data_IF_395429893656
#
_entry.id   IF_395429893656
#
_cell.length_a   1.000
_cell.length_b   1.000
_cell.length_c   1.000
_cell.angle_alpha   90.00
_cell.angle_beta   90.00
_cell.angle_gamma   90.00
#
_symmetry.space_group_name_H-M   'P 1'
#
loop_
_entity.id
_entity.type
_entity.pdbx_description
1 polymer ?
#
# COMPACT_ATOMS: atom_id res chain seq x y z
N UNK A 1 6.83 -99.07 -24.68
CA UNK A 1 5.79 -98.46 -24.26
C UNK A 1 6.64 -97.50 -22.78
N UNK A 2 6.80 -96.46 -22.49
CA UNK A 2 7.80 -96.31 -21.30
C UNK A 2 6.26 -95.40 -20.83
N UNK A 3 5.84 -96.03 -19.16
CA UNK A 3 4.70 -95.38 -18.33
C UNK A 3 5.47 -94.12 -17.47
N UNK A 4 5.29 -92.87 -17.96
CA UNK A 4 5.66 -92.47 -16.97
C UNK A 4 5.11 -92.14 -15.95
N UNK A 5 5.87 -92.05 -14.63
CA UNK A 5 5.68 -92.69 -12.91
C UNK A 5 4.98 -91.01 -12.97
N UNK A 6 3.23 -91.34 -11.96
CA UNK A 6 2.79 -90.38 -11.67
C UNK A 6 3.25 -89.07 -10.83
N UNK A 7 4.47 -89.90 -10.04
CA UNK A 7 5.26 -89.10 -9.61
C UNK A 7 5.95 -88.01 -10.44
N UNK A 8 6.32 -87.83 -11.22
CA UNK A 8 7.47 -87.04 -11.98
C UNK A 8 5.91 -86.40 -12.67
N UNK A 9 4.84 -86.21 -12.83
CA UNK A 9 3.76 -84.96 -13.59
C UNK A 9 3.47 -84.05 -12.30
N UNK A 10 3.65 -84.82 -10.91
CA UNK A 10 3.28 -83.74 -9.67
C UNK A 10 4.59 -83.05 -9.41
N UNK A 11 5.89 -83.62 -9.38
CA UNK A 11 6.92 -82.68 -9.30
C UNK A 11 7.04 -81.60 -10.69
N UNK A 12 6.57 -81.78 -11.73
CA UNK A 12 7.01 -80.86 -13.06
C UNK A 12 5.49 -79.69 -12.49
N UNK A 13 4.31 -80.04 -11.84
CA UNK A 13 3.70 -79.47 -11.60
C UNK A 13 4.27 -78.42 -10.60
N UNK A 14 4.46 -78.34 -9.48
CA UNK A 14 4.93 -77.98 -8.19
C UNK A 14 6.36 -77.18 -8.75
N UNK A 15 7.19 -77.69 -9.89
CA UNK A 15 8.07 -76.78 -10.12
C UNK A 15 7.67 -75.25 -11.21
N UNK A 16 6.43 -75.87 -12.14
CA UNK A 16 6.38 -74.84 -12.76
C UNK A 16 5.12 -73.97 -12.00
N UNK A 17 4.64 -74.08 -10.66
CA UNK A 17 3.86 -73.26 -9.67
C UNK A 17 5.22 -72.58 -9.08
N UNK A 18 5.91 -73.07 -8.65
CA UNK A 18 7.06 -72.65 -8.05
C UNK A 18 7.51 -71.25 -9.30
N UNK A 19 7.90 -71.35 -10.32
CA UNK A 19 8.14 -70.52 -11.41
C UNK A 19 7.54 -69.49 -11.84
N UNK A 20 6.05 -69.77 -11.93
CA UNK A 20 5.35 -69.11 -12.08
C UNK A 20 4.77 -68.01 -10.83
N UNK A 21 5.10 -68.22 -9.67
CA UNK A 21 5.27 -67.57 -8.34
C UNK A 21 6.62 -66.49 -8.31
N UNK A 22 7.65 -67.19 -8.93
CA UNK A 22 8.55 -65.99 -9.03
C UNK A 22 8.82 -65.08 -10.61
N UNK A 23 7.66 -65.28 -10.75
CA UNK A 23 7.35 -63.95 -12.28
C UNK A 23 5.67 -62.92 -12.05
N UNK A 24 6.04 -62.71 -10.59
CA UNK A 24 4.83 -62.05 -10.05
C UNK A 24 5.64 -60.86 -10.22
N UNK A 25 5.12 -59.56 -10.82
CA UNK A 25 5.81 -58.48 -11.39
C UNK A 25 6.39 -57.98 -9.65
N UNK A 26 7.16 -57.57 -9.44
CA UNK A 26 7.32 -56.25 -8.32
C UNK A 26 6.63 -55.13 -8.60
N UNK A 27 5.69 -55.04 -7.96
CA UNK A 27 5.28 -53.92 -8.22
C UNK A 27 6.34 -52.68 -7.92
N UNK A 28 6.25 -52.13 -8.39
CA UNK A 28 7.37 -51.06 -8.41
C UNK A 28 6.35 -49.77 -7.43
N UNK A 29 6.48 -50.04 -5.91
CA UNK A 29 6.07 -48.81 -5.59
C UNK A 29 6.88 -47.31 -5.67
N UNK A 30 5.78 -46.20 -6.14
CA UNK A 30 6.45 -45.20 -7.09
C UNK A 30 6.76 -44.71 -5.05
N UNK A 31 7.98 -44.00 -5.54
CA UNK A 31 8.36 -42.96 -4.17
C UNK A 31 7.09 -42.11 -3.76
N UNK A 32 7.05 -42.20 -1.95
CA UNK A 32 5.85 -41.09 -1.75
C UNK A 32 6.88 -40.01 -1.13
N UNK A 33 6.21 -38.61 -1.24
CA UNK A 33 6.40 -37.80 -1.21
C UNK A 33 5.22 -37.26 0.29
N UNK A 34 5.77 -36.59 1.55
CA UNK A 34 5.66 -36.18 2.39
C UNK A 34 5.46 -34.93 3.38
N UNK A 35 5.72 -33.41 2.38
CA UNK A 35 5.98 -32.24 2.81
C UNK A 35 5.53 -32.40 4.04
N UNK A 36 6.01 -31.13 4.99
CA UNK A 36 4.92 -30.21 5.75
C UNK A 36 4.36 -29.78 4.51
N UNK A 37 2.79 -28.97 5.52
CA UNK A 37 1.78 -28.87 5.02
C UNK A 37 2.39 -27.10 4.65
N UNK A 38 2.82 -26.56 5.39
CA UNK A 38 3.27 -24.80 5.48
C UNK A 38 4.76 -24.79 5.84
N UNK A 39 5.80 -24.24 5.33
CA UNK A 39 6.68 -23.19 5.59
C UNK A 39 7.02 -21.78 5.22
N UNK A 40 8.11 -21.41 6.05
CA UNK A 40 8.69 -20.17 6.10
C UNK A 40 9.21 -19.97 4.78
N UNK A 41 9.25 -18.82 3.91
CA UNK A 41 10.07 -18.04 3.43
C UNK A 41 11.43 -18.18 3.85
N UNK A 42 12.28 -19.01 2.93
CA UNK A 42 13.90 -18.67 2.86
C UNK A 42 14.06 -19.99 4.12
N UNK A 43 13.01 -20.60 4.87
CA UNK A 43 13.85 -21.90 5.62
C UNK A 43 13.98 -22.80 5.02
N UNK A 44 15.10 -24.14 5.76
CA UNK A 44 15.50 -25.02 5.08
C UNK A 44 15.05 -25.97 5.57
N UNK A 45 14.15 -27.30 5.04
CA UNK A 45 13.76 -28.10 5.81
C UNK A 45 14.23 -29.24 4.61
N UNK A 46 13.24 -30.30 5.31
CA UNK A 46 13.69 -32.08 4.52
C UNK A 46 11.96 -32.08 4.36
N UNK A 47 11.84 -33.06 3.48
CA UNK A 47 10.88 -33.46 2.62
C UNK A 47 11.39 -35.71 3.03
N UNK A 48 10.16 -36.07 4.31
CA UNK A 48 9.94 -37.36 3.90
C UNK A 48 10.24 -38.02 3.26
N UNK A 49 11.02 -39.18 2.17
CA UNK A 49 10.65 -39.68 1.04
C UNK A 49 10.38 -41.33 1.73
N UNK A 50 9.66 -42.18 0.95
CA UNK A 50 9.81 -43.51 0.74
C UNK A 50 10.26 -43.98 -0.80
N UNK A 51 11.34 -44.48 -0.55
CA UNK A 51 11.94 -45.06 -1.86
C UNK A 51 12.90 -45.42 -2.24
N UNK A 52 13.62 -45.76 -3.32
CA UNK A 52 15.45 -46.63 -2.97
C UNK A 52 15.63 -46.40 -4.39
N UNK A 53 17.17 -45.95 -4.81
CA UNK A 53 17.70 -45.42 -5.90
C UNK A 53 17.91 -44.44 -5.78
N UNK A 54 18.05 -44.10 -7.70
CA UNK A 54 18.13 -42.40 -8.19
C UNK A 54 16.88 -41.96 -8.28
N UNK A 55 16.38 -41.27 -8.48
CA UNK A 55 15.21 -39.84 -9.06
C UNK A 55 15.47 -38.78 -9.25
N UNK A 56 14.69 -38.52 -9.90
CA UNK A 56 15.20 -37.03 -10.48
C UNK A 56 14.03 -36.06 -9.64
N UNK A 57 14.13 -35.49 -9.32
CA UNK A 57 13.45 -34.45 -8.17
C UNK A 57 13.41 -32.97 -9.32
N UNK A 58 11.84 -32.26 -9.24
CA UNK A 58 11.63 -31.01 -9.06
C UNK A 58 10.97 -30.74 -8.30
N UNK A 59 11.53 -29.35 -7.74
CA UNK A 59 10.24 -28.24 -6.90
C UNK A 59 10.02 -26.76 -7.79
N UNK A 60 8.77 -26.89 -7.91
CA UNK A 60 7.93 -25.84 -9.19
C UNK A 60 7.64 -24.99 -8.03
N UNK A 61 7.98 -24.37 -7.93
CA UNK A 61 7.45 -22.32 -7.29
C UNK A 61 6.81 -21.54 -7.88
N UNK A 62 6.13 -20.38 -7.45
CA UNK A 62 5.32 -19.22 -8.35
C UNK A 62 6.50 -18.71 -9.14
N UNK A 63 8.04 -18.43 -8.81
CA UNK A 63 8.62 -17.68 -9.64
C UNK A 63 10.24 -18.86 -10.22
N UNK A 64 10.04 -19.87 -9.93
CA UNK A 64 11.38 -20.79 -10.90
C UNK A 64 10.81 -22.43 -10.60
N UNK A 65 11.66 -22.92 -11.38
CA UNK A 65 11.86 -24.27 -11.12
C UNK A 65 13.07 -24.62 -10.91
N UNK A 66 13.26 -25.66 -9.57
CA UNK A 66 14.77 -26.14 -9.45
C UNK A 66 14.74 -27.72 -9.90
N UNK A 67 15.79 -28.02 -11.00
CA UNK A 67 15.60 -29.58 -11.51
C UNK A 67 17.12 -29.91 -10.89
N UNK A 68 16.74 -31.41 -10.14
CA UNK A 68 18.06 -31.97 -9.69
C UNK A 68 18.45 -33.45 -9.69
N UNK A 69 19.59 -34.35 -10.13
CA UNK A 69 19.42 -35.67 -9.37
C UNK A 69 19.40 -36.00 -8.26
N UNK A 70 18.69 -37.18 -7.54
CA UNK A 70 18.96 -37.15 -6.10
C UNK A 70 19.06 -38.61 -5.93
N UNK A 71 19.43 -39.05 -4.94
CA UNK A 71 19.94 -40.18 -4.55
C UNK A 71 18.33 -40.72 -3.38
N UNK A 72 17.57 -41.29 -3.32
CA UNK A 72 16.68 -41.57 -2.84
C UNK A 72 17.07 -41.88 -1.16
N UNK A 73 17.03 -41.39 0.12
CA UNK A 73 17.40 -41.65 1.17
C UNK A 73 16.03 -41.18 1.74
N UNK A 74 15.85 -41.69 3.11
CA UNK A 74 14.83 -41.20 3.94
C UNK A 74 14.52 -39.75 4.19
N UNK A 75 14.95 -38.73 3.99
CA UNK A 75 14.89 -37.24 3.09
C UNK A 75 15.29 -37.15 2.21
N UNK A 76 14.95 -35.95 1.15
CA UNK A 76 15.10 -34.99 0.85
C UNK A 76 15.35 -33.98 1.21
N UNK A 77 16.37 -33.11 1.37
CA UNK A 77 17.05 -31.40 1.63
C UNK A 77 16.50 -30.54 0.72
N UNK A 78 15.86 -29.67 1.14
CA UNK A 78 14.96 -28.64 0.12
C UNK A 78 16.17 -27.36 0.83
N UNK A 79 16.95 -26.48 0.57
CA UNK A 79 18.09 -25.33 0.10
C UNK A 79 16.69 -24.21 0.72
N UNK A 80 17.22 -23.45 1.84
CA UNK A 80 16.65 -21.85 2.04
C UNK A 80 16.48 -21.30 0.39
N UNK A 81 17.74 -21.06 -0.12
CA UNK A 81 17.23 -20.69 -1.60
C UNK A 81 16.20 -20.85 -2.82
N UNK A 82 15.94 -22.49 -2.15
CA UNK A 82 14.83 -23.13 -3.33
C UNK A 82 13.37 -22.49 -3.09
N UNK A 83 13.40 -21.70 -2.01
CA UNK A 83 11.94 -21.22 -0.96
C UNK A 83 11.43 -19.87 -0.53
N UNK A 84 12.28 -19.12 -1.58
CA UNK A 84 12.25 -17.82 -1.11
C UNK A 84 10.86 -17.07 -1.53
N UNK A 85 10.34 -17.07 -2.34
CA UNK A 85 9.23 -16.99 -2.74
C UNK A 85 7.68 -17.42 -2.05
N UNK A 86 6.81 -16.59 -1.88
CA UNK A 86 5.88 -17.18 -1.18
C UNK A 86 4.80 -17.64 -2.55
N UNK A 87 4.21 -18.67 -1.55
CA UNK A 87 3.06 -19.36 -2.57
C UNK A 87 2.99 -20.68 -2.53
N UNK A 88 2.06 -21.39 -3.55
CA UNK A 88 1.98 -22.88 -3.65
C UNK A 88 3.08 -23.34 -4.41
N UNK A 89 3.89 -24.07 -3.99
CA UNK A 89 5.02 -25.36 -4.48
C UNK A 89 4.52 -26.48 -4.74
N UNK A 90 5.23 -27.29 -5.99
CA UNK A 90 4.89 -28.14 -5.55
C UNK A 90 6.30 -28.86 -6.11
N UNK A 91 6.10 -30.36 -4.96
CA UNK A 91 7.42 -31.29 -5.14
C UNK A 91 6.50 -32.35 -6.00
N UNK A 92 7.70 -33.07 -6.94
CA UNK A 92 7.60 -33.70 -7.96
C UNK A 92 8.85 -34.97 -7.96
N UNK A 93 8.93 -35.90 -8.19
CA UNK A 93 9.81 -36.98 -7.50
C UNK A 93 9.76 -38.24 -8.91
N UNK A 94 10.19 -38.33 -9.73
CA UNK A 94 10.68 -39.09 -10.95
C UNK A 94 11.49 -40.33 -10.77
N UNK A 95 11.13 -41.78 -10.63
CA UNK A 95 11.55 -42.30 -10.77
C UNK A 95 11.37 -43.63 -11.97
N UNK A 96 11.12 -44.78 -11.50
CA UNK A 96 10.25 -45.69 -12.47
C UNK A 96 8.78 -45.05 -12.85
N UNK A 97 8.28 -43.92 -12.05
CA UNK A 97 6.71 -42.99 -12.33
C UNK A 97 6.99 -41.88 -11.72
N UNK A 98 6.13 -40.77 -11.82
CA UNK A 98 5.95 -39.53 -11.33
C UNK A 98 5.46 -39.57 -9.97
N UNK A 99 6.08 -39.11 -8.47
CA UNK A 99 4.69 -38.58 -7.48
C UNK A 99 5.11 -37.52 -7.55
N UNK A 100 3.80 -36.64 -6.78
CA UNK A 100 3.76 -35.16 -6.29
C UNK A 100 3.09 -35.01 -5.05
N UNK A 101 3.25 -33.75 -4.38
CA UNK A 101 3.05 -33.43 -3.93
C UNK A 101 3.27 -31.68 -3.41
N UNK A 102 1.83 -31.09 -2.78
CA UNK A 102 2.06 -29.57 -2.87
C UNK A 102 2.12 -29.30 -1.18
N UNK A 103 2.84 -27.93 -1.33
CA UNK A 103 3.12 -26.99 0.08
C UNK A 103 2.99 -25.98 -0.13
N UNK A 104 2.81 -25.09 1.21
CA UNK A 104 2.44 -23.53 1.23
C UNK A 104 4.19 -23.02 1.85
N UNK A 105 4.53 -22.22 0.74
CA UNK A 105 5.57 -21.36 1.34
C UNK A 105 5.10 -19.89 1.73
N UNK A 106 4.84 -20.05 3.03
CA UNK A 106 4.31 -18.35 3.85
C UNK A 106 5.41 -16.63 3.96
N UNK A 107 4.78 -15.56 3.63
CA UNK A 107 6.55 -15.36 4.00
C UNK A 107 6.57 -15.12 5.58
N UNK A 108 8.15 -14.72 5.98
CA UNK A 108 8.91 -15.22 6.81
C UNK A 108 7.79 -13.60 7.85
N UNK A 109 9.19 -13.29 8.74
CA UNK A 109 9.23 -11.91 9.58
C UNK A 109 9.05 -10.88 8.54
N UNK A 110 7.99 -9.64 9.04
CA UNK A 110 8.53 -8.25 8.65
C UNK A 110 9.67 -7.70 8.85
N UNK A 111 10.05 -7.44 6.83
CA UNK A 111 11.65 -7.07 7.07
C UNK A 111 11.40 -5.69 6.30
N UNK A 112 10.60 -5.38 5.88
CA UNK A 112 10.61 -4.25 4.55
C UNK A 112 8.86 -3.64 4.76
N UNK A 113 9.10 -1.67 5.16
CA UNK A 113 7.36 -1.71 4.50
C UNK A 113 7.44 -1.09 3.26
N UNK A 114 6.34 -0.58 2.48
CA UNK A 114 6.39 0.23 1.14
C UNK A 114 5.11 1.27 1.88
N UNK A 115 5.56 3.03 2.19
CA UNK A 115 4.64 3.39 2.73
C UNK A 115 4.23 4.53 1.70
N UNK A 116 2.79 4.68 1.56
CA UNK A 116 1.87 5.82 0.91
C UNK A 116 1.18 6.92 1.99
N UNK A 117 1.53 7.83 1.46
CA UNK A 117 0.38 8.89 2.17
C UNK A 117 0.34 9.61 1.02
N UNK A 118 -1.43 10.36 0.85
CA UNK A 118 -1.77 10.79 -0.08
C UNK A 118 -3.31 11.55 0.58
N UNK A 119 -3.35 13.07 0.35
CA UNK A 119 -2.58 13.83 -0.61
C UNK A 119 -1.26 14.39 -0.18
N UNK A 120 0.17 14.21 -1.22
CA UNK A 120 0.71 15.13 -0.63
C UNK A 120 0.66 16.89 -0.08
N UNK A 121 -0.45 17.30 -0.62
CA UNK A 121 -1.00 18.71 0.20
C UNK A 121 -2.57 18.61 0.13
N UNK A 122 -2.91 19.21 1.16
CA UNK A 122 -4.34 19.10 1.86
C UNK A 122 -4.32 20.83 3.05
N UNK A 123 -5.85 21.53 2.84
CA UNK A 123 -6.44 22.08 3.47
C UNK A 123 -6.34 21.90 4.86
N UNK A 124 -5.57 22.78 5.79
CA UNK A 124 -6.43 22.58 7.33
C UNK A 124 -7.94 22.50 7.36
N UNK A 125 -7.60 21.57 8.68
CA UNK A 125 -9.24 21.68 9.22
C UNK A 125 -10.49 20.96 8.47
N UNK A 126 -10.00 19.74 7.46
CA UNK A 126 -10.75 19.12 6.53
C UNK A 126 -10.42 17.57 7.38
N UNK A 127 -12.11 17.15 7.34
CA UNK A 127 -12.13 15.48 8.00
C UNK A 127 -11.36 14.78 7.34
N UNK A 128 -11.17 13.50 7.35
CA UNK A 128 -10.87 12.33 6.77
C UNK A 128 -9.82 12.68 5.51
N UNK A 129 -9.03 13.75 5.56
CA UNK A 129 -8.65 14.21 4.32
C UNK A 129 -6.89 14.18 4.07
N UNK A 130 -6.62 12.96 5.00
CA UNK A 130 -4.91 12.11 4.71
C UNK A 130 -5.13 10.67 4.74
N UNK A 131 -5.01 10.38 3.87
CA UNK A 131 -4.86 8.75 3.62
C UNK A 131 -3.93 8.44 3.78
N UNK A 132 -3.20 7.25 4.62
CA UNK A 132 -2.04 6.88 4.84
C UNK A 132 -2.03 5.32 4.69
N UNK A 133 -1.46 4.87 4.01
CA UNK A 133 -1.18 3.01 3.80
C UNK A 133 -0.28 2.28 3.49
N UNK A 134 0.15 1.36 4.55
CA UNK A 134 1.13 0.57 4.61
C UNK A 134 1.41 -0.84 4.19
N UNK A 135 2.40 -1.27 3.13
CA UNK A 135 2.59 -2.89 3.13
C UNK A 135 3.19 -3.05 3.36
N UNK A 136 3.15 -4.45 3.99
CA UNK A 136 4.55 -4.90 5.35
C UNK A 136 4.95 -6.20 4.28
N UNK A 137 6.29 -6.26 3.72
CA UNK A 137 7.16 -7.31 3.56
C UNK A 137 8.27 -7.85 4.49
N UNK A 138 8.09 -8.89 3.87
CA UNK A 138 9.30 -10.16 4.53
C UNK A 138 10.75 -9.63 3.55
N UNK A 139 12.01 -10.40 4.20
CA UNK A 139 13.55 -9.81 3.50
C UNK A 139 13.23 -10.53 2.21
N UNK A 140 12.71 -10.93 1.61
CA UNK A 140 12.35 -11.47 -0.09
C UNK A 140 11.48 -10.74 -0.89
N UNK A 141 10.64 -9.37 -0.08
CA UNK A 141 9.45 -9.06 -0.63
C UNK A 141 8.02 -9.96 -0.85
N UNK A 142 7.81 -11.00 -0.17
CA UNK A 142 7.12 -11.54 -0.10
C UNK A 142 6.30 -10.61 0.73
N UNK A 143 4.87 -10.69 0.04
CA UNK A 143 3.50 -9.96 1.17
C UNK A 143 3.32 -10.05 2.29
N UNK A 144 3.08 -9.99 3.71
CA UNK A 144 2.81 -10.87 4.78
C UNK A 144 1.64 -10.51 4.98
N UNK A 145 0.89 -12.17 4.41
CA UNK A 145 -0.46 -11.92 4.07
C UNK A 145 -0.88 -11.87 5.87
N UNK A 146 -0.51 -12.81 6.77
CA UNK A 146 -0.63 -13.11 7.98
C UNK A 146 -0.69 -11.79 9.15
N UNK A 147 -1.85 -11.55 9.60
CA UNK A 147 -2.32 -10.33 10.46
C UNK A 147 -0.75 -9.71 11.22
N UNK A 148 -0.38 -8.46 10.75
CA UNK A 148 0.91 -7.74 11.77
C UNK A 148 0.04 -6.61 12.01
N UNK A 149 0.69 -5.91 13.05
CA UNK A 149 0.47 -5.06 13.78
C UNK A 149 1.66 -3.78 13.14
N UNK A 150 0.62 -2.58 12.74
CA UNK A 150 1.16 -1.65 12.42
C UNK A 150 0.73 -0.20 13.22
N UNK A 151 1.63 0.64 13.57
CA UNK A 151 1.86 1.68 14.15
C UNK A 151 1.74 2.94 13.57
N UNK A 152 0.97 3.94 12.93
CA UNK A 152 0.85 5.16 12.65
C UNK A 152 1.09 5.91 13.70
N UNK A 153 2.25 6.99 13.38
CA UNK A 153 2.45 8.00 14.28
C UNK A 153 2.47 8.99 13.41
N UNK A 154 1.39 9.91 13.67
CA UNK A 154 1.28 11.57 13.03
C UNK A 154 1.82 12.44 14.21
N UNK A 155 2.99 13.29 13.93
CA UNK A 155 3.52 14.48 14.38
C UNK A 155 3.40 15.60 13.53
N UNK A 156 2.40 16.51 14.06
CA UNK A 156 2.02 17.57 13.10
C UNK A 156 2.73 18.65 13.58
N UNK A 157 3.07 20.10 12.67
CA UNK A 157 3.88 20.96 13.30
C UNK A 157 3.82 21.61 14.41
N UNK A 158 2.78 21.60 14.73
CA UNK A 158 1.97 22.42 15.97
C UNK A 158 1.25 21.18 16.90
N UNK A 159 1.02 20.99 17.71
CA UNK A 159 0.13 20.45 18.66
C UNK A 159 0.91 19.09 19.48
N UNK A 160 0.34 18.07 20.02
CA UNK A 160 0.67 17.00 20.29
C UNK A 160 0.90 16.04 19.28
N UNK A 161 1.64 14.73 19.16
CA UNK A 161 1.84 13.81 18.24
C UNK A 161 0.76 12.72 18.93
N UNK A 162 0.16 11.98 17.90
CA UNK A 162 -0.75 10.61 18.40
C UNK A 162 -0.48 9.55 17.56
N UNK A 163 -0.65 8.60 17.61
CA UNK A 163 -0.25 7.24 17.00
C UNK A 163 -2.03 6.52 17.20
N UNK A 164 -2.09 5.54 15.53
CA UNK A 164 -3.15 4.62 15.76
C UNK A 164 -2.33 3.45 15.55
N UNK A 165 -2.67 2.78 16.16
CA UNK A 165 -2.19 0.67 15.92
C UNK A 165 -3.78 0.43 14.92
N UNK A 166 -3.28 -0.53 14.03
CA UNK A 166 -4.02 -1.39 13.20
C UNK A 166 -3.74 -2.46 12.93
N UNK A 167 -3.76 -3.57 12.50
CA UNK A 167 -3.44 -4.62 12.26
C UNK A 167 -3.72 -5.01 10.51
N UNK A 168 -2.58 -5.21 9.83
CA UNK A 168 -2.87 -5.11 8.63
C UNK A 168 -4.10 -7.13 7.99
N UNK A 169 -4.95 -6.79 7.16
CA UNK A 169 -5.46 -7.17 6.42
C UNK A 169 -4.75 -7.83 4.49
N UNK A 170 -4.38 -9.38 4.70
CA UNK A 170 -3.37 -9.76 3.68
C UNK A 170 -2.40 -8.54 3.37
N UNK A 171 -1.78 -8.30 4.41
CA UNK A 171 -0.45 -7.66 4.51
C UNK A 171 -0.24 -6.06 4.04
N UNK A 172 -1.50 -5.63 3.92
CA UNK A 172 -2.09 -4.51 4.49
C UNK A 172 -3.04 -3.45 5.52
N UNK A 173 -2.08 -2.51 5.87
CA UNK A 173 -2.90 -1.58 7.03
C UNK A 173 -3.18 0.12 6.68
N UNK A 174 -3.80 0.41 6.75
CA UNK A 174 -4.67 1.73 6.41
C UNK A 174 -5.35 2.51 7.08
N UNK A 175 -5.02 3.78 7.25
CA UNK A 175 -5.87 4.49 8.09
C UNK A 175 -6.14 5.79 7.28
N UNK A 176 -7.39 6.65 8.06
CA UNK A 176 -7.62 7.68 7.47
C UNK A 176 -7.76 8.64 8.55
N UNK A 177 -7.48 10.10 7.95
CA UNK A 177 -7.31 10.97 9.72
C UNK A 177 -7.51 12.54 8.88
N UNK A 178 -7.99 13.25 10.07
CA UNK A 178 -7.90 14.68 9.55
C UNK A 178 -7.01 15.51 9.27
N UNK A 179 -6.86 16.69 8.53
CA UNK A 179 -5.87 17.66 8.92
C UNK A 179 -6.22 18.49 10.23
N UNK A 180 -4.82 19.00 10.82
CA UNK A 180 -4.93 19.58 11.91
C UNK A 180 -5.31 21.20 11.57
N UNK A 181 -5.60 22.22 12.36
CA UNK A 181 -6.19 23.56 12.04
C UNK A 181 -4.68 24.73 11.78
N UNK A 182 -3.71 24.26 12.00
CA UNK A 182 -2.47 24.86 11.37
C UNK A 182 -1.97 24.57 10.55
N UNK A 183 -1.63 25.15 9.45
CA UNK A 183 -0.13 25.00 8.71
C UNK A 183 0.99 24.66 8.81
N UNK A 184 1.38 23.73 8.11
CA UNK A 184 2.88 23.38 7.91
C UNK A 184 2.95 21.71 7.93
N UNK A 185 3.66 20.92 8.01
CA UNK A 185 4.25 19.78 7.97
C UNK A 185 3.44 18.93 8.80
N UNK A 186 2.88 18.07 8.23
CA UNK A 186 2.54 16.82 8.83
C UNK A 186 3.59 15.27 8.99
N UNK A 187 4.89 15.39 9.40
CA UNK A 187 5.20 13.86 8.97
C UNK A 187 4.47 12.36 9.77
N UNK A 188 4.34 11.41 9.06
CA UNK A 188 3.71 10.64 9.44
C UNK A 188 4.20 9.71 9.16
N UNK A 189 4.36 8.68 10.01
CA UNK A 189 5.37 7.71 10.62
C UNK A 189 4.97 5.93 10.28
N UNK A 190 4.69 5.44 9.71
CA UNK A 190 4.64 4.04 9.30
C UNK A 190 5.38 2.84 10.61
N UNK A 191 5.30 1.98 11.24
CA UNK A 191 5.99 1.14 12.35
C UNK A 191 5.46 -0.02 12.36
N UNK A 192 6.40 -1.02 11.54
CA UNK A 192 6.04 -2.50 11.87
C UNK A 192 7.27 -3.68 12.38
N UNK A 193 7.25 -3.93 13.50
CA UNK A 193 8.18 -4.68 14.03
C UNK A 193 9.62 -3.46 14.30
N UNK A 194 10.59 -3.93 13.27
CA UNK A 194 11.90 -3.12 13.51
C UNK A 194 11.50 -2.26 12.70
N UNK A 195 10.82 -2.38 11.67
CA UNK A 195 11.24 -1.19 10.34
C UNK A 195 9.96 -0.19 10.26
N UNK A 196 10.71 0.74 10.22
CA UNK A 196 9.78 2.22 9.59
C UNK A 196 10.13 2.89 8.79
N UNK A 197 8.79 3.57 8.10
CA UNK A 197 8.86 4.33 6.75
C UNK A 197 7.88 5.78 6.91
N UNK A 198 8.91 7.26 6.36
CA UNK A 198 8.17 8.36 7.01
C UNK A 198 7.83 9.32 5.75
N UNK A 199 6.51 10.12 5.17
CA UNK A 199 6.23 10.56 4.90
C UNK A 199 5.62 11.69 5.11
N UNK A 200 5.58 13.29 4.55
CA UNK A 200 5.18 14.33 5.11
C UNK A 200 4.16 14.75 4.21
N UNK A 201 2.84 15.53 4.94
CA UNK A 201 1.87 15.90 3.98
C UNK A 201 1.96 17.46 4.40
N UNK A 202 1.88 18.26 3.50
CA UNK A 202 2.22 19.82 3.34
C UNK A 202 0.81 20.21 3.70
N UNK A 203 -0.17 20.87 5.24
CA UNK A 203 -1.06 21.16 5.01
C UNK A 203 -0.73 23.21 4.92
N UNK A 204 -2.07 23.52 4.58
CA UNK A 204 -1.79 24.62 3.72
C UNK A 204 -3.34 25.40 3.87
N UNK A 205 -3.24 26.59 4.08
CA UNK A 205 -4.42 27.56 4.43
C UNK A 205 -5.94 27.12 3.99
N UNK A 206 -6.75 27.04 4.70
CA UNK A 206 -7.85 26.45 3.62
C UNK A 206 -8.40 27.88 2.81
N UNK A 207 -9.70 27.56 2.37
CA UNK A 207 -10.62 29.21 1.91
C UNK A 207 -10.57 30.00 2.73
N UNK A 208 -10.77 31.19 2.77
CA UNK A 208 -11.48 32.32 3.33
C UNK A 208 -12.31 32.03 4.16
N UNK A 209 -12.26 32.82 5.29
CA UNK A 209 -13.02 32.51 6.15
C UNK A 209 -13.52 34.20 6.98
N UNK A 210 -14.40 34.70 6.09
CA UNK A 210 -14.62 36.06 5.83
C UNK A 210 -13.72 36.97 5.64
N UNK A 211 -13.74 38.39 4.78
CA UNK A 211 -13.38 39.17 3.90
C UNK A 211 -14.20 40.09 4.34
N UNK A 212 -12.89 41.31 4.69
CA UNK A 212 -13.84 42.54 5.24
C UNK A 212 -12.73 43.98 3.62
N UNK A 213 -13.36 44.24 3.14
CA UNK A 213 -12.62 45.70 2.71
C UNK A 213 -12.92 47.20 3.63
N UNK A 214 -11.91 47.81 3.46
CA UNK A 214 -11.60 49.21 3.36
C UNK A 214 -11.42 50.04 2.38
N UNK A 215 -12.30 51.28 2.08
CA UNK A 215 -12.42 52.15 0.75
C UNK A 215 -11.73 53.67 1.21
N UNK A 216 -10.79 54.10 0.78
CA UNK A 216 -10.35 55.28 1.05
C UNK A 216 -10.42 56.02 -0.19
N UNK A 217 -11.17 57.58 -0.02
CA UNK A 217 -11.46 57.90 -1.32
C UNK A 217 -10.13 58.63 -1.50
N UNK A 218 -9.61 59.26 -3.20
CA UNK A 218 -8.69 60.20 -3.43
C UNK A 218 -8.90 60.75 -4.94
N UNK A 219 -9.75 61.71 -4.85
CA UNK A 219 -10.45 62.19 -5.67
C UNK A 219 -11.30 61.55 -6.52
N UNK A 220 -11.24 61.18 -8.13
CA UNK A 220 -12.02 60.47 -8.83
C UNK A 220 -11.39 58.92 -8.40
N UNK A 221 -10.38 58.81 -7.47
CA UNK A 221 -9.80 57.44 -7.46
C UNK A 221 -10.56 56.31 -6.46
N UNK A 222 -10.93 55.43 -5.45
CA UNK A 222 -10.86 54.89 -4.42
C UNK A 222 -9.58 53.81 -4.33
N UNK A 223 -9.01 53.88 -3.44
CA UNK A 223 -8.38 53.05 -2.44
C UNK A 223 -8.66 51.75 -1.82
N UNK A 224 -8.84 50.62 -2.12
CA UNK A 224 -9.36 49.50 -1.67
C UNK A 224 -8.20 48.65 -0.42
N UNK A 225 -8.23 48.00 0.03
CA UNK A 225 -7.54 47.35 0.90
C UNK A 225 -8.46 46.75 1.85
N UNK A 226 -8.37 45.10 1.62
CA UNK A 226 -8.77 44.19 2.66
C UNK A 226 -8.37 44.03 3.98
N UNK A 227 -9.07 43.76 4.78
CA UNK A 227 -8.07 43.22 6.86
C UNK A 227 -7.10 41.82 5.89
N UNK A 228 -6.61 41.27 6.65
CA UNK A 228 -5.64 40.22 6.47
C UNK A 228 -6.55 39.17 6.60
N UNK A 229 -6.54 38.45 5.11
CA UNK A 229 -7.35 37.40 4.60
C UNK A 229 -7.00 36.12 5.39
N UNK A 230 -8.10 35.43 6.07
CA UNK A 230 -7.49 34.24 6.67
C UNK A 230 -8.86 33.30 6.80
N UNK A 231 -8.30 32.01 6.83
CA UNK A 231 -9.05 31.17 7.14
C UNK A 231 -9.75 30.83 8.31
N UNK A 232 -10.58 30.07 8.50
CA UNK A 232 -11.72 29.71 9.42
C UNK A 232 -11.11 29.23 10.69
N UNK A 233 -9.67 28.60 10.66
CA UNK A 233 -8.28 28.19 11.42
C UNK A 233 -7.65 29.26 11.82
N UNK A 234 -7.63 30.54 11.26
CA UNK A 234 -6.82 31.84 11.47
C UNK A 234 -5.63 32.07 10.64
N UNK A 235 -4.94 30.52 10.16
CA UNK A 235 -3.82 30.39 8.94
C UNK A 235 -4.25 31.74 7.96
N UNK A 236 -3.07 32.65 7.61
CA UNK A 236 -3.27 33.89 6.59
C UNK A 236 -3.31 33.22 5.57
N UNK A 237 -4.04 33.48 4.60
CA UNK A 237 -4.02 32.85 2.78
C UNK A 237 -3.15 33.27 2.17
N UNK A 238 -2.16 32.19 1.24
CA UNK A 238 -1.00 32.24 0.90
C UNK A 238 -0.76 34.00 -0.51
N UNK A 239 0.02 34.55 -0.04
CA UNK A 239 -0.04 35.31 -1.26
C UNK A 239 0.65 34.75 -2.88
N UNK A 240 -0.31 35.74 -3.50
CA UNK A 240 -0.68 35.49 -5.06
C UNK A 240 -2.23 34.63 -5.29
N UNK A 241 -3.12 34.40 -3.70
CA UNK A 241 -4.47 34.63 -3.85
C UNK A 241 -5.08 35.38 -4.20
N UNK A 242 -6.13 35.46 -5.23
CA UNK A 242 -6.54 36.13 -6.11
C UNK A 242 -8.01 36.75 -5.15
N UNK A 243 -8.09 38.10 -5.09
CA UNK A 243 -9.17 38.37 -4.84
C UNK A 243 -10.38 39.15 -5.53
N UNK A 244 -11.25 39.53 -5.65
CA UNK A 244 -11.70 40.10 -7.09
C UNK A 244 -12.34 41.16 -6.18
N UNK A 245 -12.65 42.54 -6.40
CA UNK A 245 -12.98 43.39 -6.40
C UNK A 245 -14.22 44.30 -7.58
N UNK A 246 -14.98 44.34 -7.46
CA UNK A 246 -16.34 44.57 -8.26
C UNK A 246 -17.04 45.73 -7.67
N UNK A 247 -16.94 46.34 -8.68
CA UNK A 247 -17.51 48.44 -8.59
C UNK A 247 -18.48 48.08 -9.66
N UNK A 248 -19.91 48.75 -9.29
CA UNK A 248 -21.21 49.53 -9.76
C UNK A 248 -21.24 50.89 -9.99
N UNK A 249 -20.93 51.97 -11.00
CA UNK A 249 -21.35 52.94 -10.79
C UNK A 249 -22.12 53.22 -12.16
N UNK A 250 -22.25 55.07 -12.46
CA UNK A 250 -22.43 55.05 -13.86
C UNK A 250 -22.40 55.23 -15.02
N UNK A 251 -21.04 54.22 -14.68
CA UNK A 251 -20.18 54.23 -16.04
C UNK A 251 -20.69 52.46 -16.15
N UNK A 252 -20.80 52.02 -15.44
CA UNK A 252 -21.48 50.40 -15.49
C UNK A 252 -20.55 49.48 -14.64
N UNK A 253 -20.45 48.48 -14.84
CA UNK A 253 -19.72 47.27 -13.70
C UNK A 253 -18.46 47.13 -14.60
N UNK A 254 -17.67 46.99 -13.66
CA UNK A 254 -16.13 46.63 -13.52
C UNK A 254 -15.68 45.72 -12.66
N UNK A 255 -15.06 44.49 -12.94
CA UNK A 255 -14.22 43.92 -11.86
C UNK A 255 -12.12 44.06 -11.68
N UNK A 256 -11.59 44.09 -11.09
CA UNK A 256 -10.48 43.47 -10.68
C UNK A 256 -9.67 42.81 -9.93
N UNK A 257 -9.25 42.00 -10.69
CA UNK A 257 -8.58 40.60 -9.41
C UNK A 257 -7.23 41.42 -8.82
N UNK A 258 -6.99 41.07 -7.89
CA UNK A 258 -5.88 41.49 -7.32
C UNK A 258 -4.94 40.52 -6.47
N UNK A 259 -4.21 39.64 -6.56
CA UNK A 259 -2.92 38.73 -5.49
C UNK A 259 -2.93 39.31 -4.78
N UNK A 260 -3.44 38.45 -3.15
CA UNK A 260 -2.77 38.97 -1.65
C UNK A 260 -1.40 39.09 -1.91
N UNK A 261 -0.82 40.08 -0.81
CA UNK A 261 0.38 40.43 -0.74
C UNK A 261 0.61 40.91 0.85
N UNK A 262 1.72 40.10 1.84
CA UNK A 262 1.51 39.68 3.00
C UNK A 262 0.11 39.79 3.80
N UNK A 263 -0.56 39.11 3.34
CA UNK A 263 -1.66 38.82 3.95
C UNK A 263 -2.88 40.26 4.00
N UNK A 264 -2.70 40.90 2.30
CA UNK A 264 -3.65 41.74 2.57
C UNK A 264 -3.86 41.72 0.83
N UNK A 265 -4.96 42.28 0.15
CA UNK A 265 -4.64 42.46 -1.38
C UNK A 265 -5.51 44.30 -1.40
N UNK A 266 -4.39 44.75 -2.07
CA UNK A 266 -4.85 46.11 -2.17
C UNK A 266 -5.05 46.76 -3.78
N UNK A 267 -5.44 47.63 -4.00
CA UNK A 267 -5.93 47.81 -5.58
C UNK A 267 -6.65 49.67 -5.96
N UNK A 268 -6.65 50.20 -6.73
CA UNK A 268 -7.36 51.24 -7.16
C UNK A 268 -8.39 51.07 -7.88
N UNK A 269 -9.54 51.87 -7.76
CA UNK A 269 -10.76 51.71 -8.98
C UNK A 269 -11.07 53.31 -9.26
N UNK A 270 -11.21 53.49 -10.58
CA UNK A 270 -11.73 55.14 -10.88
C UNK A 270 -13.34 54.45 -10.39
N UNK A 271 -14.09 55.86 -9.85
CA UNK A 271 -15.28 56.23 -9.57
C UNK A 271 -16.10 57.26 -10.23
N UNK A 272 -17.08 56.87 -10.86
CA UNK A 272 -18.16 57.74 -11.40
C UNK A 272 -19.56 58.42 -10.60
N UNK A 273 -19.55 58.79 -10.19
CA UNK A 273 -20.23 59.39 -8.85
C UNK A 273 -20.82 58.51 -7.90
N UNK A 274 -22.16 58.02 -7.58
CA UNK A 274 -22.80 56.97 -6.70
C UNK A 274 -21.82 55.79 -7.69
N UNK A 275 -21.40 54.69 -6.31
CA UNK A 275 -20.84 53.29 -6.40
C UNK A 275 -20.97 52.75 -5.27
N UNK A 276 -21.27 51.38 -5.40
CA UNK A 276 -21.35 50.11 -5.30
C UNK A 276 -20.12 49.01 -5.20
N UNK A 277 -19.24 48.60 -4.70
CA UNK A 277 -18.25 48.22 -4.21
C UNK A 277 -18.33 47.39 -3.59
N UNK A 278 -18.20 45.77 -4.29
CA UNK A 278 -18.18 44.05 -3.28
C UNK A 278 -16.86 43.71 -4.04
N UNK A 279 -16.70 42.96 -2.78
CA UNK A 279 -14.90 41.85 -2.90
C UNK A 279 -15.01 40.60 -2.59
N UNK A 280 -14.61 39.65 -2.90
CA UNK A 280 -14.54 38.30 -3.04
C UNK A 280 -13.66 37.48 -2.85
N UNK A 281 -13.33 36.09 -2.54
CA UNK A 281 -12.40 35.46 -2.78
C UNK A 281 -12.70 34.01 -2.51
N UNK A 282 -12.25 33.58 -3.44
CA UNK A 282 -12.79 32.64 -4.26
C UNK A 282 -14.65 32.48 -4.14
N UNK A 283 -15.09 31.66 -3.15
CA UNK A 283 -16.95 31.17 -2.97
C UNK A 283 -17.15 32.63 -1.40
N UNK A 284 -16.24 32.98 -1.30
CA UNK A 284 -16.64 34.15 0.38
C UNK A 284 -16.58 35.49 -0.51
N UNK A 285 -17.87 36.14 0.23
CA UNK A 285 -18.26 37.35 -0.33
C UNK A 285 -17.92 37.92 0.88
N UNK A 286 -17.42 38.96 0.27
CA UNK A 286 -16.58 40.45 1.94
C UNK A 286 -18.06 41.53 2.25
N UNK A 287 -18.20 42.62 3.05
CA UNK A 287 -18.53 43.78 3.03
C UNK A 287 -18.56 44.33 1.47
N UNK A 288 -20.30 44.80 1.17
CA UNK A 288 -20.13 46.04 0.26
C UNK A 288 -20.22 47.50 0.77
N UNK A 289 -19.17 48.39 0.25
CA UNK A 289 -19.28 49.34 0.13
C UNK A 289 -20.12 50.46 -0.13
N UNK A 290 -20.96 51.30 0.17
CA UNK A 290 -21.69 52.44 -0.86
C UNK A 290 -20.95 53.58 -1.12
N UNK A 291 -20.23 54.04 -1.69
CA UNK A 291 -19.71 55.40 -2.15
C UNK A 291 -20.66 56.62 -2.94
N UNK A 292 -20.55 57.45 -2.32
CA UNK A 292 -21.48 58.73 -2.41
C UNK A 292 -20.71 59.72 -3.01
N UNK A 293 -20.36 59.43 -3.91
CA UNK A 293 -19.06 60.28 -4.90
C UNK A 293 -19.72 62.34 -4.66
N UNK A 294 -19.14 62.47 -3.81
CA UNK A 294 -19.07 64.33 -3.54
C UNK A 294 -17.04 64.12 -3.90
N UNK A 295 -16.84 64.87 -5.00
CA UNK A 295 -15.90 65.59 -5.31
C UNK A 295 -15.68 66.73 -4.34
#
# INVERSE_FOLDING_TARGET
MKRTSRSDFELYKRLAILALLCVLPRWARAAKLNPPATVEAGQAFSIPVQGSGEATFYLVGPDHVVKRAVKLTSELQIQSSDVRAAGLYQAILCDSGCTSATFEVKAAQPAHLSFFLHPSRVPVSTPNSIDATAFVFDQYFNLVLSPSAVDFRITPASGAAFSRRVSTLRGVAWIRTDSTPHEGRVQVTAVSGNVEEARVVQQVAAEACGLRVKAVPSGNMVTLETDPVRDCSGNALPDGTVVSFTKVDSAGKSTVDTPIKKGVARTQLSVHGRAQISVACGVVEGNEIAFNGKL
#
